data_IF_953318522979
#
_entry.id   IF_953318522979
#
_cell.length_a   1.000
_cell.length_b   1.000
_cell.length_c   1.000
_cell.angle_alpha   90.00
_cell.angle_beta   90.00
_cell.angle_gamma   90.00
#
_symmetry.space_group_name_H-M   'P 1'
#
loop_
_entity.id
_entity.type
_entity.pdbx_description
1 polymer ?
#
# COMPACT_ATOMS: atom_id res chain seq x y z
N UNK A 1 -1.68 -13.61 13.62
CA UNK A 1 -1.47 -12.14 12.71
C UNK A 1 -1.47 -12.47 11.73
N UNK A 2 -1.74 -11.78 11.09
CA UNK A 2 -1.33 -11.90 9.26
C UNK A 2 -0.21 -10.43 9.14
N UNK A 3 -0.58 -9.92 7.58
CA UNK A 3 0.70 -9.12 7.38
C UNK A 3 -0.02 -8.14 6.65
N UNK A 4 0.48 -6.33 6.82
CA UNK A 4 0.18 -5.50 6.25
C UNK A 4 0.97 -5.06 5.36
N UNK A 5 0.88 -4.94 4.41
CA UNK A 5 1.66 -4.46 3.33
C UNK A 5 1.61 -3.05 2.48
N UNK A 6 2.03 -1.88 2.56
CA UNK A 6 1.44 -0.92 2.01
C UNK A 6 2.70 0.36 1.57
N UNK A 7 2.22 0.95 0.29
CA UNK A 7 3.19 2.11 -0.18
C UNK A 7 3.84 2.86 0.82
N UNK A 8 5.07 2.86 1.31
CA UNK A 8 5.70 4.10 1.79
C UNK A 8 6.09 5.44 0.76
N UNK A 9 5.24 6.31 1.41
CA UNK A 9 4.59 7.76 0.55
C UNK A 9 5.33 9.27 1.13
N UNK A 10 5.86 9.69 1.10
CA UNK A 10 6.10 11.37 1.35
C UNK A 10 4.77 11.62 1.79
N UNK A 11 4.69 12.86 2.84
CA UNK A 11 3.62 13.04 3.52
C UNK A 11 2.85 14.21 2.19
N UNK A 12 3.69 14.66 1.62
CA UNK A 12 3.23 16.05 0.73
C UNK A 12 3.13 14.76 -0.98
N UNK A 13 2.86 13.39 -0.93
CA UNK A 13 2.71 12.67 -2.18
C UNK A 13 1.05 13.00 -2.34
N UNK A 14 0.86 13.19 -3.61
CA UNK A 14 -0.09 13.38 -4.19
C UNK A 14 -0.88 12.20 -4.09
N UNK A 15 -0.21 10.70 -4.19
CA UNK A 15 -1.28 9.98 -4.05
C UNK A 15 -1.81 9.47 -2.47
N UNK A 16 -1.66 10.24 -1.60
CA UNK A 16 -2.29 10.33 -0.39
C UNK A 16 -3.63 10.61 -0.78
N UNK A 17 -4.10 11.58 -1.87
CA UNK A 17 -5.09 12.15 -1.66
C UNK A 17 -6.11 11.25 -2.74
N UNK A 18 -5.50 10.07 -3.34
CA UNK A 18 -6.17 9.50 -3.98
C UNK A 18 -6.90 8.21 -3.32
N UNK A 19 -7.82 7.78 -3.97
CA UNK A 19 -9.16 6.44 -2.75
C UNK A 19 -7.82 5.60 -2.68
N UNK A 20 -8.65 4.84 -1.88
CA UNK A 20 -7.20 3.78 -1.72
C UNK A 20 -8.27 2.48 -1.63
N UNK A 21 -7.71 1.16 -1.94
CA UNK A 21 -7.94 -0.26 -1.68
C UNK A 21 -7.44 -1.32 -1.27
N UNK A 22 -8.26 -2.14 -0.78
CA UNK A 22 -7.33 -3.09 0.25
C UNK A 22 -7.36 -4.52 -0.64
N UNK A 23 -6.09 -5.05 -1.07
CA UNK A 23 -6.24 -6.39 -1.47
C UNK A 23 -5.76 -7.53 0.04
N UNK A 24 -6.58 -8.45 0.06
CA UNK A 24 -6.54 -9.50 1.05
C UNK A 24 -6.27 -10.64 0.06
N UNK A 25 -5.28 -11.52 0.44
CA UNK A 25 -4.92 -12.42 -0.06
C UNK A 25 -4.12 -13.81 0.75
N UNK A 26 -3.75 -15.06 0.24
CA UNK A 26 -3.25 -16.03 0.94
C UNK A 26 -1.52 -15.28 1.59
N UNK A 27 -1.07 -15.90 2.79
CA UNK A 27 0.28 -15.77 3.56
C UNK A 27 1.09 -16.34 2.60
N UNK A 28 0.61 -17.28 2.21
CA UNK A 28 1.58 -18.75 1.58
C UNK A 28 1.56 -18.94 -0.04
N UNK A 29 0.93 -19.90 0.04
CA UNK A 29 0.51 -20.22 -1.68
C UNK A 29 -0.19 -19.36 -2.27
N UNK A 30 -0.20 -18.44 -3.48
CA UNK A 30 -0.83 -17.72 -4.31
C UNK A 30 -2.09 -18.18 -5.02
N UNK A 31 -1.85 -19.59 -4.59
CA UNK A 31 -3.13 -20.78 -5.43
C UNK A 31 -3.63 -21.04 -4.59
N UNK A 32 -3.79 -20.75 -3.40
CA UNK A 32 -4.45 -21.59 -2.12
C UNK A 32 -6.29 -20.95 -2.13
N UNK A 33 -6.47 -19.51 -2.02
CA UNK A 33 -7.82 -18.75 -2.86
C UNK A 33 -7.23 -17.88 -3.68
N UNK A 34 -8.36 -16.93 -4.29
CA UNK A 34 -8.76 -15.89 -5.48
C UNK A 34 -8.40 -14.38 -4.15
N UNK A 35 -7.76 -13.51 -4.22
CA UNK A 35 -7.53 -12.20 -4.12
C UNK A 35 -8.60 -11.63 -3.96
N UNK A 36 -9.22 -10.92 -2.46
CA UNK A 36 -10.31 -10.01 -2.38
C UNK A 36 -10.00 -8.42 -2.42
N UNK A 37 -10.71 -7.79 -3.53
CA UNK A 37 -10.44 -6.42 -3.62
C UNK A 37 -11.62 -5.81 -2.83
N UNK A 38 -10.93 -4.99 -2.19
CA UNK A 38 -12.47 -4.12 -0.97
C UNK A 38 -11.94 -2.71 -1.06
N UNK A 39 -13.05 -1.90 -1.48
CA UNK A 39 -12.76 -0.61 -1.21
C UNK A 39 -13.99 0.00 -2.63
N UNK A 40 -13.46 1.83 -2.79
CA UNK A 40 -13.02 2.15 -2.31
C UNK A 40 -12.70 3.10 -0.67
N UNK A 41 -11.61 3.79 -0.67
CA UNK A 41 -11.40 3.53 1.23
C UNK A 41 -10.84 5.15 0.76
N UNK A 42 -10.91 5.62 1.70
CA UNK A 42 -9.78 7.24 2.28
C UNK A 42 -8.46 6.13 2.70
N UNK A 43 -6.96 6.78 2.46
CA UNK A 43 -6.03 6.25 3.16
C UNK A 43 -6.14 5.39 4.78
N UNK A 44 -6.74 6.51 5.64
CA UNK A 44 -6.57 6.06 7.06
C UNK A 44 -7.44 4.92 7.14
N UNK A 45 -8.58 5.25 6.46
CA UNK A 45 -9.99 3.88 6.48
C UNK A 45 -9.59 2.66 6.05
N UNK A 46 -8.87 2.63 5.23
CA UNK A 46 -8.15 1.75 4.21
C UNK A 46 -6.77 1.03 5.04
N UNK A 47 -6.55 1.65 5.97
CA UNK A 47 -5.10 0.90 7.14
C UNK A 47 -5.67 0.23 8.05
N UNK A 48 -6.35 1.54 8.80
CA UNK A 48 -7.25 0.62 10.00
C UNK A 48 -8.03 -0.35 9.68
N UNK A 49 -8.94 -0.49 8.57
CA UNK A 49 -9.89 -1.77 8.11
C UNK A 49 -8.89 -3.08 8.12
N UNK A 50 -7.75 -2.99 7.24
CA UNK A 50 -6.44 -3.70 6.89
C UNK A 50 -6.04 -4.20 8.15
N UNK A 51 -5.48 -3.63 8.87
CA UNK A 51 -5.20 -3.71 10.61
C UNK A 51 -5.98 -4.45 11.09
N UNK A 52 -7.21 -4.69 11.19
CA UNK A 52 -8.31 -4.98 12.58
C UNK A 52 -8.51 -6.09 11.78
N UNK A 53 -8.56 -6.39 10.13
CA UNK A 53 -8.58 -8.12 9.93
C UNK A 53 -7.22 -8.46 9.65
N UNK A 54 -6.40 -8.04 9.39
CA UNK A 54 -4.72 -9.16 9.70
C UNK A 54 -4.76 -9.23 11.68
N UNK A 55 -4.68 -8.34 12.05
CA UNK A 55 -4.76 -8.53 13.75
C UNK A 55 -5.53 -9.50 14.13
N UNK A 56 -6.84 -10.41 13.45
CA UNK A 56 -7.33 -11.51 13.82
C UNK A 56 -7.16 -12.80 13.01
N UNK A 57 -6.57 -12.29 11.54
CA UNK A 57 -6.46 -13.57 10.54
C UNK A 57 -5.29 -14.04 9.92
N UNK A 58 -4.89 -14.66 9.83
CA UNK A 58 -3.26 -15.63 8.96
C UNK A 58 -3.74 -15.24 7.54
N UNK A 59 -3.98 -13.91 6.93
CA UNK A 59 -3.58 -13.45 6.16
C UNK A 59 -2.55 -12.55 5.46
N UNK A 60 -2.59 -11.92 4.01
CA UNK A 60 -1.66 -10.49 3.56
C UNK A 60 -2.92 -9.84 3.10
N UNK A 61 -2.52 -8.63 3.54
CA UNK A 61 -3.34 -7.29 3.31
C UNK A 61 -2.47 -6.40 2.27
N UNK A 62 -2.72 -6.03 1.58
CA UNK A 62 -1.95 -5.15 0.41
C UNK A 62 -3.10 -3.90 0.66
N UNK A 63 -2.49 -2.62 0.95
CA UNK A 63 -3.20 -1.56 0.82
C UNK A 63 -1.98 -0.37 0.06
N UNK A 64 -2.99 -0.12 -1.03
CA UNK A 64 -2.77 0.75 -2.19
C UNK A 64 -3.89 1.94 -2.60
N UNK A 65 -3.12 2.82 -3.13
CA UNK A 65 -4.25 3.60 -3.92
C UNK A 65 -4.40 3.44 -5.27
N UNK A 66 -5.83 3.66 -5.75
CA UNK A 66 -6.46 3.46 -6.50
C UNK A 66 -6.16 4.68 -7.83
N UNK A 67 -5.64 4.20 -8.71
CA UNK A 67 -5.31 5.37 -10.31
C UNK A 67 -7.20 5.32 -10.78
N UNK A 68 -7.54 6.05 -10.94
CA UNK A 68 -8.92 6.14 -11.33
C UNK A 68 -8.83 6.46 -12.83
N UNK A 69 -8.25 5.67 -13.79
CA UNK A 69 -7.40 6.11 -14.93
C UNK A 69 -8.86 6.27 -15.92
N UNK A 70 -9.43 7.57 -16.70
CA UNK A 70 -10.55 7.99 -17.32
C UNK A 70 -10.67 6.71 -19.34
N UNK A 71 -9.63 6.94 -19.52
CA UNK A 71 -9.10 6.23 -21.01
C UNK A 71 -7.95 5.24 -20.72
N UNK A 72 -7.74 4.33 -22.13
CA UNK A 72 -7.18 3.26 -22.07
C UNK A 72 -5.77 3.44 -22.51
N UNK A 73 -5.72 4.85 -23.08
CA UNK A 73 -4.57 5.43 -23.12
C UNK A 73 -3.54 5.92 -21.91
N UNK A 74 -4.59 6.83 -20.69
CA UNK A 74 -3.76 6.80 -19.80
C UNK A 74 -3.41 5.36 -19.34
N UNK A 75 -4.04 4.16 -19.11
CA UNK A 75 -3.90 2.81 -18.38
C UNK A 75 -2.68 2.33 -19.21
N UNK A 76 -2.37 2.65 -20.30
CA UNK A 76 -1.36 2.02 -21.07
C UNK A 76 0.18 2.99 -20.81
N UNK A 77 -0.18 4.00 -20.18
CA UNK A 77 0.55 4.81 -19.71
C UNK A 77 1.47 4.36 -18.19
N UNK A 78 0.50 4.03 -17.46
CA UNK A 78 0.78 3.84 -16.15
C UNK A 78 1.65 2.74 -16.60
N UNK A 79 1.10 1.59 -17.36
CA UNK A 79 1.47 0.63 -17.65
C UNK A 79 3.09 0.59 -18.00
N UNK A 80 3.21 1.28 -18.87
CA UNK A 80 5.24 1.97 -19.35
C UNK A 80 5.71 2.47 -18.09
N UNK A 81 5.07 3.44 -17.55
CA UNK A 81 5.75 3.63 -16.20
C UNK A 81 6.40 2.81 -15.25
N UNK A 82 5.65 1.87 -14.95
CA UNK A 82 5.42 1.03 -14.13
C UNK A 82 6.74 -0.10 -14.39
N UNK A 83 6.79 -0.70 -16.10
CA UNK A 83 7.85 -1.18 -16.84
C UNK A 83 9.07 -0.24 -16.13
N UNK A 84 9.14 0.53 -17.10
CA UNK A 84 10.13 1.65 -16.71
C UNK A 84 11.24 1.40 -15.25
N UNK A 85 9.91 1.38 -14.57
CA UNK A 85 10.59 1.47 -12.69
C UNK A 85 10.54 0.20 -12.41
N UNK A 86 10.19 -0.91 -12.83
CA UNK A 86 10.75 -2.14 -12.98
C UNK A 86 12.01 -2.50 -13.14
N UNK A 87 12.52 -2.13 -14.22
CA UNK A 87 13.86 -2.13 -15.08
C UNK A 87 14.93 -1.14 -14.14
N UNK A 88 14.04 0.18 -13.83
CA UNK A 88 15.42 0.70 -13.14
C UNK A 88 15.35 0.06 -11.37
N UNK A 89 14.71 -0.46 -11.15
CA UNK A 89 15.07 -1.08 -9.44
C UNK A 89 15.93 -2.68 -9.89
N UNK A 90 15.82 -3.15 -11.38
CA UNK A 90 16.64 -4.11 -10.96
C UNK A 90 17.76 -4.00 -11.16
N UNK A 91 17.75 -2.75 -12.27
CA UNK A 91 19.58 -1.96 -12.75
C UNK A 91 20.50 -1.45 -11.03
N UNK A 92 19.33 -1.33 -10.72
CA UNK A 92 19.67 -0.73 -9.25
C UNK A 92 19.98 -1.80 -8.49
N UNK A 93 19.75 -3.20 -8.26
CA UNK A 93 19.58 -4.74 -7.82
C UNK A 93 21.25 -4.46 -8.02
N UNK A 94 21.36 -5.07 -9.50
CA UNK A 94 22.07 -5.31 -10.29
C UNK A 94 23.70 -4.15 -9.77
N UNK A 95 23.69 -3.11 -10.11
CA UNK A 95 24.79 -2.46 -9.69
C UNK A 95 25.36 -2.35 -7.84
N UNK A 96 23.97 -2.39 -6.88
CA UNK A 96 24.15 -3.08 -5.59
C UNK A 96 24.99 -4.28 -5.39
N UNK A 97 24.61 -5.37 -6.40
CA UNK A 97 25.39 -6.54 -6.44
C UNK A 97 27.12 -6.68 -6.94
N UNK A 98 27.46 -5.22 -7.66
CA UNK A 98 28.79 -4.75 -7.66
C UNK A 98 29.43 -4.53 -7.11
N UNK A 99 28.53 -3.78 -6.02
CA UNK A 99 29.13 -2.77 -4.79
C UNK A 99 29.33 -3.73 -3.71
N UNK A 100 29.44 -5.23 -3.89
CA UNK A 100 29.79 -6.41 -3.17
C UNK A 100 29.56 -6.33 -2.03
N UNK A 101 28.63 -6.75 -1.05
CA UNK A 101 28.47 -7.41 0.59
C UNK A 101 28.90 -6.36 1.66
N UNK A 102 28.28 -5.54 1.77
CA UNK A 102 28.04 -4.53 3.70
C UNK A 102 26.96 -5.67 4.37
N UNK A 103 27.55 -6.65 4.35
CA UNK A 103 26.34 -7.64 5.76
C UNK A 103 27.21 -6.91 7.02
N UNK A 104 28.47 -6.63 6.80
CA UNK A 104 29.36 -6.07 8.18
C UNK A 104 28.88 -4.83 8.38
N UNK A 105 28.44 -4.22 8.26
CA UNK A 105 27.87 -2.45 8.64
C UNK A 105 26.45 -2.23 8.60
N UNK A 106 25.65 -3.41 9.35
CA UNK A 106 24.66 -2.44 9.75
C UNK A 106 24.83 -2.36 11.52
N UNK A 107 25.12 -1.01 11.27
CA UNK A 107 25.45 0.06 12.46
C UNK A 107 24.14 -0.64 13.32
N UNK A 108 25.06 -0.79 14.76
CA UNK A 108 24.34 -1.53 15.71
C UNK A 108 23.06 -0.14 16.31
N UNK A 109 23.03 1.40 15.66
CA UNK A 109 22.93 2.50 15.88
C UNK A 109 20.84 2.14 15.04
N UNK A 110 21.07 1.77 13.93
CA UNK A 110 20.17 0.88 13.56
C UNK A 110 19.37 -0.10 14.02
N UNK A 111 19.65 -1.17 14.45
CA UNK A 111 18.82 -1.61 15.19
C UNK A 111 18.55 -1.03 16.08
N UNK A 112 19.32 -0.26 16.98
CA UNK A 112 18.35 0.32 18.25
C UNK A 112 17.49 1.52 17.93
N UNK A 113 17.30 1.86 16.45
CA UNK A 113 16.27 2.87 16.25
C UNK A 113 15.29 2.44 15.59
N UNK A 114 15.20 0.71 15.52
CA UNK A 114 13.93 0.29 14.97
C UNK A 114 13.62 -0.19 16.72
N UNK A 115 13.87 -0.64 17.65
CA UNK A 115 13.89 -1.01 19.16
C UNK A 115 13.38 0.04 19.71
N UNK A 116 13.35 1.55 19.74
CA UNK A 116 12.99 2.66 20.03
C UNK A 116 11.85 3.31 19.17
N UNK A 117 11.44 2.39 18.07
CA UNK A 117 9.79 2.98 17.23
C UNK A 117 8.72 2.15 18.38
N UNK A 118 8.24 2.58 18.91
CA UNK A 118 7.02 2.44 19.45
C UNK A 118 5.60 1.45 18.74
N UNK A 119 5.74 -0.15 19.15
CA UNK A 119 5.25 -1.01 18.37
C UNK A 119 3.78 -0.21 17.94
N UNK A 120 3.28 -0.12 17.04
CA UNK A 120 2.36 1.05 16.27
C UNK A 120 0.82 -0.05 17.06
N UNK A 121 0.50 0.90 18.06
CA UNK A 121 -1.13 0.38 18.53
C UNK A 121 -1.91 0.38 18.04
N UNK A 122 -2.29 -0.91 17.14
CA UNK A 122 -3.62 -0.54 16.28
C UNK A 122 -4.64 0.02 16.27
N UNK A 123 -4.62 0.91 14.95
CA UNK A 123 -5.37 1.43 15.11
C UNK A 123 -7.27 1.28 15.07
N UNK A 124 -7.90 1.86 15.93
CA UNK A 124 -9.48 1.77 16.21
C UNK A 124 -10.15 1.59 15.11
N UNK A 125 -10.72 0.53 14.30
CA UNK A 125 -11.48 0.26 13.00
C UNK A 125 -12.28 1.35 12.79
N UNK A 126 -12.65 2.68 11.71
CA UNK A 126 -13.78 3.20 11.90
C UNK A 126 -14.76 2.62 11.57
N UNK A 127 -15.67 3.16 12.31
CA UNK A 127 -17.23 2.91 12.17
C UNK A 127 -17.72 3.05 11.10
N UNK A 128 -19.23 2.20 10.74
CA UNK A 128 -19.28 2.51 9.16
C UNK A 128 -20.21 3.43 8.83
N UNK A 129 -20.35 4.64 10.00
CA UNK A 129 -21.33 5.88 9.39
C UNK A 129 -19.70 6.90 8.84
N UNK A 130 -18.32 6.68 9.54
CA UNK A 130 -17.59 7.12 8.94
C UNK A 130 -16.86 6.47 7.58
N UNK A 131 -17.03 5.55 7.64
CA UNK A 131 -16.38 4.68 6.44
C UNK A 131 -17.51 5.28 5.34
N UNK A 132 -18.82 5.49 5.35
CA UNK A 132 -19.97 5.69 4.48
C UNK A 132 -19.94 7.30 3.99
N UNK A 133 -19.50 7.87 5.32
CA UNK A 133 -18.98 9.45 4.72
C UNK A 133 -17.90 9.60 3.73
N UNK A 134 -17.03 8.80 4.26
CA UNK A 134 -15.69 8.52 3.23
C UNK A 134 -15.70 8.64 2.06
N UNK A 135 -16.53 7.51 1.57
CA UNK A 135 -17.58 7.11 0.29
C UNK A 135 -18.01 8.29 -0.76
N UNK A 136 -18.94 9.02 0.28
CA UNK A 136 -19.57 10.39 -0.59
C UNK A 136 -18.27 11.19 -0.70
N UNK A 137 -17.35 11.36 -0.36
CA UNK A 137 -16.38 12.70 -0.70
C UNK A 137 -15.64 12.23 -1.92
N UNK A 138 -15.08 10.71 -1.78
CA UNK A 138 -14.58 9.96 -2.95
C UNK A 138 -15.05 10.12 -4.37
N UNK A 139 -16.81 9.67 -3.77
CA UNK A 139 -17.05 9.81 -5.39
C UNK A 139 -17.36 11.16 -5.89
N UNK A 140 -17.54 12.08 -5.01
CA UNK A 140 -17.40 13.64 -5.35
C UNK A 140 -16.13 14.03 -5.96
N UNK A 141 -14.82 13.37 -5.76
CA UNK A 141 -13.32 13.32 -6.47
C UNK A 141 -13.61 12.57 -7.11
N UNK A 142 -14.51 11.41 -7.35
CA UNK A 142 -13.87 10.91 -8.99
C UNK A 142 -14.87 11.36 -9.10
N UNK A 143 -15.99 11.95 -9.35
CA UNK A 143 -16.61 12.51 -10.56
C UNK A 143 -16.21 14.09 -11.31
N UNK A 144 -15.42 14.13 -10.42
CA UNK A 144 -14.66 15.89 -10.28
C UNK A 144 -13.87 15.76 -11.24
N UNK A 145 -13.20 15.15 -11.47
CA UNK A 145 -11.80 14.42 -12.08
C UNK A 145 -11.87 14.51 -13.76
N UNK A 146 -12.73 14.99 -14.27
CA UNK A 146 -13.29 15.23 -15.78
C UNK A 146 -14.37 15.80 -16.41
N UNK A 147 -14.73 16.84 -15.45
CA UNK A 147 -15.38 18.51 -15.67
C UNK A 147 -14.77 19.73 -15.93
#
# INVERSE_FOLDING_TARGET
>A
MGALVTLDLPDDSPMLGLPWIITFGPLGDADEWEPVVCGPYERPHALALAEAVVAEEQLMAVVEPLLPALTPEEIRSEIAAAQIAAEDEAARTDQADLYGDFEDVIDEELELAAEREPEPTPATAPTRDEVRAGLARIAQLLTSRGA
#
